data_IF_237718511732
#
_entry.id   IF_237718511732
#
_cell.length_a   1.000
_cell.length_b   1.000
_cell.length_c   1.000
_cell.angle_alpha   90.00
_cell.angle_beta   90.00
_cell.angle_gamma   90.00
#
_symmetry.space_group_name_H-M   'P 1'
#
loop_
_entity.id
_entity.type
_entity.pdbx_description
1 polymer ?
#
# COMPACT_ATOMS: atom_id res chain seq x y z
N UNK A 1 -18.19 -22.23 15.94
CA UNK A 1 -17.86 -21.26 16.99
C UNK A 1 -16.99 -20.94 15.87
N UNK A 2 -17.07 -19.97 15.22
CA UNK A 2 -15.55 -18.92 14.56
C UNK A 2 -14.20 -18.99 14.87
N UNK A 3 -14.00 -18.97 16.25
CA UNK A 3 -12.50 -19.60 16.50
C UNK A 3 -12.28 -20.75 16.81
N UNK A 4 -13.02 -21.38 15.75
CA UNK A 4 -12.30 -23.14 16.44
C UNK A 4 -10.78 -23.41 15.53
N UNK A 5 -9.91 -23.63 16.22
CA UNK A 5 -8.94 -23.92 15.29
C UNK A 5 -8.83 -25.42 14.84
N UNK A 6 -9.58 -26.21 14.59
CA UNK A 6 -10.20 -27.42 14.37
C UNK A 6 -10.90 -27.77 13.82
N UNK A 7 -11.45 -26.26 12.93
CA UNK A 7 -12.20 -26.24 11.69
C UNK A 7 -11.58 -26.40 10.56
N UNK A 8 -12.42 -27.59 9.44
CA UNK A 8 -11.99 -27.72 8.03
C UNK A 8 -11.72 -26.84 7.52
N UNK A 9 -12.27 -25.89 7.78
CA UNK A 9 -11.76 -24.10 7.26
C UNK A 9 -11.58 -23.10 8.21
N UNK A 10 -10.36 -22.34 8.21
CA UNK A 10 -10.04 -21.10 9.07
C UNK A 10 -10.90 -20.29 8.35
N UNK A 11 -11.04 -19.40 9.34
CA UNK A 11 -11.70 -17.74 8.95
C UNK A 11 -11.06 -16.82 7.75
N UNK A 12 -11.78 -16.43 7.09
CA UNK A 12 -10.87 -15.34 5.97
C UNK A 12 -10.13 -14.35 6.67
N UNK A 13 -10.90 -13.70 8.04
CA UNK A 13 -10.39 -12.88 9.09
C UNK A 13 -8.78 -13.42 9.48
N UNK A 14 -8.59 -15.04 9.26
CA UNK A 14 -7.18 -15.18 9.86
C UNK A 14 -5.90 -15.36 8.74
N UNK A 15 -5.09 -14.30 8.97
CA UNK A 15 -4.12 -14.71 7.89
C UNK A 15 -2.94 -14.78 8.80
N UNK A 16 -1.87 -16.05 8.59
CA UNK A 16 -0.72 -16.54 9.29
C UNK A 16 0.52 -15.61 8.52
N UNK A 17 1.56 -15.26 9.38
CA UNK A 17 2.80 -14.58 9.08
C UNK A 17 3.10 -15.56 7.27
N UNK A 18 3.14 -16.72 7.34
CA UNK A 18 3.19 -17.75 5.77
C UNK A 18 2.62 -17.25 4.62
N UNK A 19 1.20 -16.90 4.94
CA UNK A 19 0.07 -16.30 3.97
C UNK A 19 0.23 -14.56 3.70
N UNK A 20 1.26 -13.80 4.79
CA UNK A 20 1.03 -12.32 4.33
C UNK A 20 0.88 -12.28 2.78
N UNK A 21 1.70 -12.68 2.03
CA UNK A 21 1.66 -12.28 0.95
C UNK A 21 0.14 -12.16 -0.07
N UNK A 22 -0.69 -12.73 0.42
CA UNK A 22 -2.06 -12.89 0.01
C UNK A 22 -3.12 -11.56 1.02
N UNK A 23 -2.35 -10.78 1.56
CA UNK A 23 -2.96 -9.84 1.95
C UNK A 23 -3.11 -8.29 0.91
N UNK A 24 -2.67 -8.85 -0.43
CA UNK A 24 -2.64 -7.83 -1.31
C UNK A 24 -3.48 -8.54 -2.34
N UNK A 25 -4.40 -9.30 -2.21
CA UNK A 25 -5.79 -9.94 -2.49
C UNK A 25 -6.63 -9.63 -2.40
N UNK A 26 -6.63 -9.13 -1.11
CA UNK A 26 -7.68 -8.80 -0.59
C UNK A 26 -9.00 -8.50 -0.92
N UNK A 27 -10.29 -9.42 -0.69
CA UNK A 27 -11.65 -8.82 -1.60
C UNK A 27 -12.61 -8.98 -0.29
N UNK A 28 -13.03 -7.74 0.47
CA UNK A 28 -14.39 -7.62 1.13
C UNK A 28 -15.33 -8.59 1.08
N UNK A 29 -15.92 -8.71 -0.63
CA UNK A 29 -16.82 -9.50 -0.45
C UNK A 29 -16.85 -11.13 0.27
N UNK A 30 -15.73 -11.63 0.62
CA UNK A 30 -15.08 -13.03 1.01
C UNK A 30 -15.38 -12.64 3.01
N UNK A 31 -15.31 -11.65 3.58
CA UNK A 31 -15.62 -10.71 4.34
C UNK A 31 -16.94 -11.44 4.77
N UNK A 32 -17.61 -10.36 3.92
CA UNK A 32 -19.28 -10.14 4.21
C UNK A 32 -20.09 -12.03 3.69
N UNK A 33 -19.41 -12.44 2.78
CA UNK A 33 -19.72 -14.20 2.64
C UNK A 33 -19.49 -14.87 3.92
N UNK A 34 -18.12 -14.47 5.09
CA UNK A 34 -18.49 -15.49 5.78
C UNK A 34 -19.65 -14.82 6.90
N UNK A 35 -19.68 -13.52 7.25
CA UNK A 35 -20.53 -12.69 8.16
C UNK A 35 -22.03 -13.46 7.85
N UNK A 36 -22.09 -13.62 6.38
CA UNK A 36 -23.20 -14.16 6.30
C UNK A 36 -23.70 -15.51 6.53
N UNK A 37 -22.68 -16.53 6.55
CA UNK A 37 -22.37 -18.17 6.61
C UNK A 37 -22.56 -18.45 8.11
N UNK A 38 -21.73 -17.90 8.82
CA UNK A 38 -21.21 -18.10 9.78
C UNK A 38 -21.41 -17.04 10.89
N UNK A 39 -22.34 -15.86 11.05
CA UNK A 39 -22.20 -14.49 11.90
C UNK A 39 -23.55 -13.83 11.46
N UNK A 40 -24.69 -14.83 10.55
CA UNK A 40 -25.94 -13.52 10.06
C UNK A 40 -26.53 -12.60 11.53
N UNK A 41 -26.56 -12.93 12.64
CA UNK A 41 -27.29 -12.07 13.38
C UNK A 41 -26.24 -11.01 13.70
N UNK A 42 -24.90 -11.18 13.41
CA UNK A 42 -23.80 -10.03 13.93
C UNK A 42 -24.15 -9.20 12.41
N UNK A 43 -24.31 -9.77 11.40
CA UNK A 43 -24.66 -9.12 10.13
C UNK A 43 -25.97 -8.39 10.11
N UNK A 44 -27.05 -8.45 10.45
CA UNK A 44 -28.01 -8.29 10.43
C UNK A 44 -28.02 -6.77 11.96
N UNK A 45 -27.86 -7.03 12.77
CA UNK A 45 -27.55 -6.61 13.47
C UNK A 45 -26.74 -5.26 13.44
N UNK A 46 -25.65 -5.10 12.88
CA UNK A 46 -24.49 -4.02 12.14
C UNK A 46 -25.09 -3.95 10.96
N UNK A 47 -25.88 -4.15 10.24
CA UNK A 47 -26.68 -3.82 9.07
C UNK A 47 -27.97 -2.60 9.42
N UNK A 48 -28.18 -3.58 10.32
CA UNK A 48 -29.81 -2.12 10.91
C UNK A 48 -29.02 -1.05 11.97
N UNK A 49 -28.09 -0.97 12.30
CA UNK A 49 -27.41 0.28 13.11
C UNK A 49 -26.92 0.87 11.91
N UNK A 50 -26.08 0.50 11.42
CA UNK A 50 -25.27 1.12 10.20
C UNK A 50 -25.67 1.63 8.95
N UNK A 51 -26.62 0.72 8.45
CA UNK A 51 -26.83 1.21 6.88
C UNK A 51 -28.65 0.83 7.00
N UNK A 52 -29.42 1.64 6.28
CA UNK A 52 -30.65 1.27 5.89
C UNK A 52 -30.98 0.55 5.02
N UNK A 53 -30.54 0.44 4.03
CA UNK A 53 -30.14 -1.14 3.20
C UNK A 53 -28.89 -1.55 2.26
N UNK A 54 -28.38 -2.43 2.71
CA UNK A 54 -26.99 -2.77 2.35
C UNK A 54 -27.17 -3.37 0.85
N UNK A 55 -26.39 -2.47 0.10
CA UNK A 55 -26.26 -3.32 -1.12
C UNK A 55 -24.87 -3.72 -1.47
N UNK A 56 -24.92 -4.99 -1.89
CA UNK A 56 -23.93 -6.21 -1.72
C UNK A 56 -22.34 -5.62 -2.35
N UNK A 57 -22.97 -4.70 -3.59
CA UNK A 57 -21.94 -4.14 -4.43
C UNK A 57 -21.76 -2.96 -4.35
N UNK A 58 -21.93 -2.18 -3.37
CA UNK A 58 -21.69 -1.15 -3.01
C UNK A 58 -20.02 -0.84 -2.42
N UNK A 59 -19.04 -0.47 -2.35
CA UNK A 59 -17.55 -0.74 -1.71
C UNK A 59 -18.14 0.53 -1.07
N UNK A 60 -18.62 1.36 -1.03
CA UNK A 60 -18.76 2.77 0.14
C UNK A 60 -19.28 1.93 1.71
N UNK A 61 -20.53 0.82 1.24
CA UNK A 61 -20.65 0.63 2.41
C UNK A 61 -20.36 -1.10 3.06
N UNK A 62 -19.86 -1.82 2.12
CA UNK A 62 -19.72 -2.90 2.29
C UNK A 62 -18.00 -3.21 3.01
N UNK A 63 -17.34 -1.88 3.02
CA UNK A 63 -16.10 -1.90 3.34
C UNK A 63 -15.89 -1.42 4.46
N UNK A 64 -16.47 -0.47 5.22
CA UNK A 64 -16.64 0.26 6.23
C UNK A 64 -17.73 -1.09 7.42
N UNK A 65 -18.20 -2.11 6.89
CA UNK A 65 -18.88 -2.92 7.56
C UNK A 65 -17.94 -4.00 7.87
N UNK A 66 -17.23 -4.61 6.65
CA UNK A 66 -16.52 -5.75 7.28
C UNK A 66 -14.91 -4.92 7.73
N UNK A 67 -15.20 -3.40 8.11
CA UNK A 67 -14.21 -3.13 8.83
C UNK A 67 -14.67 -3.26 10.19
N UNK A 68 -15.42 -3.01 10.46
CA UNK A 68 -15.84 -2.96 11.58
C UNK A 68 -16.52 -4.37 12.08
N UNK A 69 -16.79 -4.93 11.23
CA UNK A 69 -16.52 -6.55 11.37
C UNK A 69 -15.15 -7.13 12.45
N UNK A 70 -14.15 -6.39 11.43
CA UNK A 70 -12.95 -6.91 11.69
C UNK A 70 -12.74 -6.86 12.85
N UNK A 71 -12.66 -5.26 13.43
CA UNK A 71 -12.38 -4.87 14.34
C UNK A 71 -13.02 -5.43 15.91
N UNK A 72 -14.22 -5.45 15.54
CA UNK A 72 -15.11 -6.73 16.43
C UNK A 72 -14.40 -7.74 16.76
N UNK A 73 -14.20 -8.49 15.96
CA UNK A 73 -13.15 -10.14 16.06
C UNK A 73 -12.40 -10.33 16.56
N UNK A 74 -11.53 -8.84 16.09
CA UNK A 74 -10.16 -8.98 16.55
C UNK A 74 -10.39 -8.69 18.12
N UNK A 75 -10.96 -7.96 18.82
CA UNK A 75 -11.31 -8.11 20.06
C UNK A 75 -11.75 -9.73 20.91
N UNK A 76 -12.27 -10.18 20.19
CA UNK A 76 -12.74 -11.13 20.59
C UNK A 76 -12.03 -12.21 20.83
N UNK A 77 -10.98 -12.40 19.40
CA UNK A 77 -9.98 -13.57 19.26
C UNK A 77 -8.77 -12.73 18.26
N UNK A 78 -7.50 -12.61 18.77
CA UNK A 78 -6.55 -11.80 18.23
C UNK A 78 -5.75 -12.27 16.88
N UNK A 79 -5.84 -13.46 16.69
CA UNK A 79 -5.68 -14.54 15.67
C UNK A 79 -6.26 -14.07 14.23
N UNK A 80 -7.89 -13.20 14.61
CA UNK A 80 -8.27 -12.57 13.60
C UNK A 80 -7.72 -11.34 13.20
N UNK A 81 -7.06 -11.16 12.56
CA UNK A 81 -6.23 -10.12 12.07
C UNK A 81 -5.98 -9.19 10.92
N UNK A 82 -6.62 -9.85 10.23
CA UNK A 82 -6.94 -9.39 8.85
C UNK A 82 -7.34 -8.09 8.30
N UNK A 83 -7.74 -7.24 8.87
CA UNK A 83 -8.19 -6.25 8.83
C UNK A 83 -7.37 -5.11 9.58
N UNK A 84 -6.55 -5.20 11.21
CA UNK A 84 -5.74 -4.80 11.24
C UNK A 84 -4.37 -4.64 10.58
N UNK A 85 -3.73 -6.24 10.20
CA UNK A 85 -2.66 -6.25 9.77
C UNK A 85 -2.80 -5.06 7.93
N UNK A 86 -4.25 -5.05 7.03
CA UNK A 86 -4.54 -4.18 6.25
C UNK A 86 -4.17 -2.42 6.67
N UNK A 87 -5.21 -2.72 7.75
CA UNK A 87 -4.83 -1.07 8.03
C UNK A 87 -3.17 -0.59 8.99
N UNK A 88 -2.66 -1.67 9.24
CA UNK A 88 -1.25 -1.45 9.24
C UNK A 88 -0.02 -0.71 8.23
N UNK A 89 -0.46 -1.47 7.27
CA UNK A 89 -0.14 -1.74 5.50
C UNK A 89 -0.39 -0.09 5.19
N UNK A 90 -1.76 0.36 5.20
CA UNK A 90 -2.07 1.33 4.90
C UNK A 90 -1.41 2.36 5.72
N UNK A 91 -2.09 2.48 6.80
CA UNK A 91 -1.12 3.39 7.43
C UNK A 91 0.80 3.79 7.39
N UNK A 92 0.79 2.49 7.21
CA UNK A 92 2.34 2.52 7.16
C UNK A 92 3.19 3.42 5.82
N UNK A 93 2.69 2.62 4.73
CA UNK A 93 2.57 3.81 3.28
C UNK A 93 2.33 4.95 3.62
N UNK A 94 0.89 4.97 4.20
CA UNK A 94 0.52 6.57 4.44
C UNK A 94 1.43 7.50 5.46
N UNK A 95 2.83 6.76 5.68
CA UNK A 95 3.80 7.69 6.53
C UNK A 95 3.50 8.28 8.06
N UNK A 96 2.22 7.20 8.13
CA UNK A 96 1.82 7.46 9.79
C UNK A 96 2.79 6.83 11.11
N UNK A 97 3.20 8.13 11.83
CA UNK A 97 4.17 7.87 12.85
C UNK A 97 4.08 6.85 13.96
N UNK A 98 4.56 6.82 14.67
CA UNK A 98 5.09 5.60 15.74
C UNK A 98 4.30 5.57 16.78
N UNK A 99 3.40 7.02 17.30
CA UNK A 99 2.80 7.37 17.96
C UNK A 99 1.32 7.01 17.58
N UNK A 100 1.06 7.26 16.46
CA UNK A 100 -0.34 7.18 15.49
C UNK A 100 -0.61 5.17 15.62
N UNK A 101 0.34 5.00 15.56
CA UNK A 101 0.20 3.28 15.43
C UNK A 101 0.12 2.89 16.66
N UNK A 102 0.92 3.24 17.86
CA UNK A 102 0.54 3.11 19.40
C UNK A 102 -0.81 3.54 19.69
N UNK A 103 -1.63 4.56 19.27
CA UNK A 103 -2.70 4.78 19.49
C UNK A 103 -4.03 3.75 19.28
N UNK A 104 -3.87 3.89 17.59
CA UNK A 104 -5.15 3.09 17.00
C UNK A 104 -4.56 1.50 16.99
N UNK A 105 -2.95 0.89 17.57
CA UNK A 105 -2.90 -0.36 18.19
C UNK A 105 -3.88 -1.13 19.73
N UNK A 106 -3.79 0.38 20.26
CA UNK A 106 -4.47 0.48 21.59
C UNK A 106 -5.67 0.12 21.09
N UNK A 107 -6.64 0.88 20.59
CA UNK A 107 -7.82 0.81 19.88
C UNK A 107 -8.35 -0.84 19.01
N UNK A 108 -7.62 -1.76 18.60
CA UNK A 108 -7.21 -3.10 18.25
C UNK A 108 -8.06 -2.32 17.04
N UNK A 109 -7.70 -1.18 15.99
CA UNK A 109 -7.80 -0.60 14.54
C UNK A 109 -6.87 -1.09 13.75
N UNK A 110 -4.96 -1.39 14.63
CA UNK A 110 -3.89 -1.82 13.62
C UNK A 110 -3.32 -2.16 14.34
N UNK A 111 -2.26 -3.28 13.34
CA UNK A 111 -1.04 -3.96 14.24
C UNK A 111 0.06 -2.88 14.56
N UNK A 112 0.77 -3.15 15.61
CA UNK A 112 2.03 -2.76 15.86
C UNK A 112 2.59 -2.07 15.04
N UNK A 113 3.31 -1.29 15.15
CA UNK A 113 4.74 -0.54 14.32
C UNK A 113 5.50 -1.39 13.56
N UNK A 114 6.03 -2.17 14.73
CA UNK A 114 7.14 -3.42 14.61
C UNK A 114 6.18 -4.71 13.73
N UNK A 115 5.26 -5.31 13.90
CA UNK A 115 4.54 -6.13 13.28
C UNK A 115 3.65 -5.69 11.78
N UNK A 116 3.75 -4.51 11.51
CA UNK A 116 3.88 -3.74 10.28
C UNK A 116 5.53 -3.54 9.68
N UNK A 117 6.57 -3.90 9.97
CA UNK A 117 7.89 -4.15 9.61
C UNK A 117 7.81 -5.47 9.23
N UNK A 118 7.38 -6.16 9.80
CA UNK A 118 7.08 -7.62 9.54
C UNK A 118 6.77 -7.86 8.61
N UNK A 119 5.66 -7.42 8.45
CA UNK A 119 4.75 -7.91 7.27
C UNK A 119 5.37 -7.56 6.20
N UNK A 120 5.63 -5.70 5.94
CA UNK A 120 6.79 -5.10 4.98
C UNK A 120 7.63 -6.21 4.56
N UNK A 121 8.52 -6.73 5.30
CA UNK A 121 9.76 -7.80 4.71
C UNK A 121 9.18 -9.32 4.30
N UNK A 122 8.17 -9.59 5.38
CA UNK A 122 7.52 -11.13 4.61
C UNK A 122 7.34 -11.01 3.18
N UNK A 123 6.27 -9.34 2.55
CA UNK A 123 5.84 -9.34 1.31
C UNK A 123 7.01 -9.13 0.60
N UNK A 124 8.00 -8.17 0.97
CA UNK A 124 9.43 -8.28 0.25
C UNK A 124 10.15 -9.32 0.06
N UNK A 125 10.32 -10.21 0.74
CA UNK A 125 10.94 -11.03 0.60
C UNK A 125 11.28 -11.94 -0.76
N UNK A 126 10.62 -11.92 -1.73
CA UNK A 126 10.51 -12.67 -2.88
C UNK A 126 10.65 -11.78 -4.18
N UNK A 127 11.10 -10.12 -3.77
CA UNK A 127 11.27 -9.03 -4.61
C UNK A 127 12.69 -9.40 -5.64
N UNK A 128 13.33 -9.76 -5.56
CA UNK A 128 14.58 -10.66 -6.12
C UNK A 128 14.29 -11.61 -7.10
N UNK A 129 12.86 -12.82 -6.51
CA UNK A 129 12.37 -13.31 -7.95
C UNK A 129 11.63 -13.28 -8.84
N UNK A 130 10.71 -12.06 -8.53
CA UNK A 130 9.74 -11.38 -9.28
C UNK A 130 10.59 -10.60 -10.04
N UNK A 131 11.87 -9.74 -9.50
CA UNK A 131 12.67 -9.09 -10.49
C UNK A 131 13.58 -10.04 -11.75
N UNK A 132 14.15 -11.02 -11.14
CA UNK A 132 14.35 -12.34 -12.20
C UNK A 132 13.41 -12.43 -13.29
N UNK A 133 12.15 -12.86 -12.59
CA UNK A 133 10.73 -13.05 -13.79
C UNK A 133 10.43 -11.98 -14.67
N UNK A 134 10.41 -10.88 -14.14
CA UNK A 134 10.34 -9.53 -15.17
C UNK A 134 11.47 -9.70 -16.20
N UNK A 135 12.78 -9.65 -16.14
CA UNK A 135 14.16 -9.81 -16.79
C UNK A 135 13.86 -10.93 -17.98
N UNK A 136 13.78 -12.16 -17.26
CA UNK A 136 13.71 -13.30 -17.90
C UNK A 136 12.24 -13.41 -19.11
N UNK A 137 11.15 -12.70 -18.91
CA UNK A 137 10.18 -12.41 -19.50
C UNK A 137 10.48 -11.21 -20.67
N UNK A 138 11.69 -10.57 -20.31
CA UNK A 138 12.32 -9.58 -21.40
C UNK A 138 11.95 -8.65 -21.34
N UNK A 139 11.53 -8.11 -20.09
CA UNK A 139 11.65 -6.39 -19.64
C UNK A 139 12.84 -6.53 -19.38
N UNK A 140 13.37 -4.77 -19.59
CA UNK A 140 13.89 -4.39 -19.26
C UNK A 140 14.24 -3.36 -17.82
N UNK A 141 15.48 -3.53 -17.21
CA UNK A 141 15.52 -3.61 -16.03
C UNK A 141 16.28 -2.17 -16.05
N UNK A 142 15.81 -1.00 -15.38
CA UNK A 142 16.60 0.36 -14.84
C UNK A 142 16.48 0.44 -13.09
N UNK A 143 17.81 0.64 -12.70
CA UNK A 143 18.49 0.78 -11.39
C UNK A 143 18.39 2.09 -11.25
N UNK A 144 17.87 3.23 -10.67
CA UNK A 144 18.07 4.59 -10.46
C UNK A 144 18.66 4.18 -8.80
N UNK A 145 19.64 5.55 -9.06
CA UNK A 145 19.75 5.47 -7.26
C UNK A 145 19.89 7.34 -7.27
N UNK A 146 18.89 7.27 -6.24
CA UNK A 146 19.47 8.65 -5.65
C UNK A 146 20.38 8.91 -4.63
N UNK A 147 20.50 10.67 -4.46
CA UNK A 147 21.87 10.42 -2.80
C UNK A 147 20.89 11.56 -2.33
N UNK A 148 20.94 11.01 -0.98
CA UNK A 148 20.39 11.77 0.24
C UNK A 148 21.47 11.99 1.44
N UNK A 149 21.90 13.42 1.20
CA UNK A 149 22.71 13.57 2.20
C UNK A 149 22.58 14.58 3.35
N UNK A 150 22.32 14.13 4.35
CA UNK A 150 22.16 15.21 5.70
C UNK A 150 22.73 15.15 6.60
N UNK A 151 23.17 16.30 8.02
CA UNK A 151 23.76 16.78 8.54
C UNK A 151 22.83 16.57 10.06
N UNK A 152 23.45 16.16 10.51
CA UNK A 152 22.87 16.17 12.53
C UNK A 152 23.74 16.74 12.72
N UNK A 153 23.06 17.91 13.69
CA UNK A 153 23.73 18.72 14.16
C UNK A 153 23.28 18.99 15.29
N UNK A 154 24.25 18.37 16.71
CA UNK A 154 23.96 18.61 18.26
C UNK A 154 24.55 19.34 18.73
N UNK A 155 23.27 19.91 19.51
CA UNK A 155 23.50 21.24 20.43
C UNK A 155 24.69 21.71 20.93
N UNK A 156 25.04 20.52 21.71
CA UNK A 156 26.55 20.20 22.44
C UNK A 156 27.06 19.15 22.27
N UNK A 157 28.44 19.29 21.92
CA UNK A 157 28.98 18.33 21.35
C UNK A 157 29.81 17.71 22.64
N UNK A 158 29.66 16.39 22.65
CA UNK A 158 30.20 15.72 23.97
C UNK A 158 30.70 14.48 23.10
N UNK A 159 32.25 13.91 23.65
CA UNK A 159 32.94 12.80 23.46
C UNK A 159 32.30 11.99 22.34
N UNK A 160 30.97 11.34 22.43
CA UNK A 160 30.02 10.14 22.10
C UNK A 160 29.31 10.91 21.58
N UNK A 161 29.02 12.13 21.61
CA UNK A 161 27.76 12.73 20.79
C UNK A 161 28.15 13.93 19.92
N UNK A 162 28.32 13.90 18.71
CA UNK A 162 28.85 14.86 17.73
C UNK A 162 28.01 14.74 16.36
N UNK A 163 28.28 16.23 15.95
CA UNK A 163 27.72 16.41 14.27
C UNK A 163 28.00 15.55 13.51
N UNK A 164 27.03 14.70 13.08
CA UNK A 164 27.76 13.64 11.77
C UNK A 164 26.50 13.88 10.47
N UNK A 165 27.20 13.61 9.29
CA UNK A 165 27.18 13.82 8.07
C UNK A 165 26.96 12.11 7.76
N UNK A 166 25.22 12.17 7.29
CA UNK A 166 24.24 10.89 7.10
C UNK A 166 24.62 10.81 5.48
N UNK A 167 25.29 9.84 4.88
CA UNK A 167 25.23 9.48 3.08
C UNK A 167 24.26 8.38 3.17
N UNK A 168 23.22 8.47 2.59
CA UNK A 168 22.17 7.29 2.51
C UNK A 168 22.11 7.71 0.77
N UNK A 169 21.89 6.28 0.20
CA UNK A 169 21.38 5.99 -1.27
C UNK A 169 19.82 5.44 -1.14
N UNK A 170 18.99 6.12 -1.92
CA UNK A 170 17.84 5.59 -2.11
C UNK A 170 17.81 4.72 -3.19
N UNK A 171 17.53 3.64 -3.60
CA UNK A 171 17.37 2.89 -4.79
C UNK A 171 16.22 2.60 -5.02
N UNK A 172 15.78 2.73 -6.67
CA UNK A 172 14.83 2.56 -7.03
C UNK A 172 14.68 1.77 -8.50
N UNK A 173 14.04 0.78 -8.29
CA UNK A 173 14.37 -0.49 -9.45
C UNK A 173 12.79 -0.36 -10.70
N UNK A 174 13.00 -0.18 -11.69
CA UNK A 174 11.75 0.25 -12.52
C UNK A 174 11.99 -0.63 -13.55
N UNK A 175 10.82 -0.92 -14.46
CA UNK A 175 10.67 -1.83 -16.01
C UNK A 175 10.37 -0.53 -16.63
N UNK A 176 10.92 -0.37 -17.72
CA UNK A 176 10.33 -0.05 -19.22
C UNK A 176 8.71 0.18 -19.32
N UNK A 177 8.30 1.11 -19.25
CA UNK A 177 6.73 0.85 -19.28
C UNK A 177 6.41 1.31 -20.32
N UNK A 178 7.23 1.49 -21.50
CA UNK A 178 6.79 1.58 -22.88
C UNK A 178 8.03 0.71 -24.00
N UNK A 179 8.01 0.22 -24.90
CA UNK A 179 9.34 -0.74 -25.52
C UNK A 179 9.62 0.78 -25.84
N UNK A 180 10.93 0.83 -25.47
CA UNK A 180 12.03 1.68 -26.24
C UNK A 180 13.11 1.26 -27.66
N UNK A 181 12.52 -0.28 -28.06
CA UNK A 181 13.48 -0.67 -29.10
C UNK A 181 13.39 0.17 -30.78
N UNK A 182 12.84 1.30 -30.59
CA UNK A 182 12.79 1.63 -31.25
C UNK A 182 13.27 3.20 -31.36
N UNK A 183 14.07 3.35 -30.42
CA UNK A 183 14.69 4.83 -30.37
C UNK A 183 16.15 4.63 -30.71
N UNK A 184 16.63 5.39 -30.83
CA UNK A 184 17.71 5.07 -31.32
C UNK A 184 19.31 5.75 -30.32
N UNK A 185 19.74 4.96 -29.44
CA UNK A 185 20.57 5.00 -28.50
C UNK A 185 21.98 5.86 -29.00
N UNK A 186 22.22 5.86 -30.32
CA UNK A 186 23.59 6.45 -30.62
C UNK A 186 23.79 7.62 -31.24
N UNK A 187 22.36 8.47 -30.87
CA UNK A 187 22.27 10.08 -31.69
C UNK A 187 21.05 10.30 -30.64
N UNK A 188 21.19 11.64 -30.35
CA UNK A 188 19.88 12.18 -30.11
C UNK A 188 18.98 12.48 -31.25
N UNK A 189 17.57 12.09 -30.81
CA UNK A 189 16.55 12.39 -31.84
C UNK A 189 16.01 13.47 -32.43
N UNK A 190 16.88 14.71 -32.71
CA UNK A 190 17.56 15.90 -33.03
C UNK A 190 19.10 16.62 -33.02
N UNK A 191 19.54 16.38 -34.06
CA UNK A 191 21.15 16.91 -33.64
C UNK A 191 20.79 18.15 -33.20
N UNK A 192 20.09 19.44 -33.91
CA UNK A 192 20.46 20.58 -33.29
C UNK A 192 19.43 20.92 -32.58
N UNK A 193 18.80 21.43 -31.30
CA UNK A 193 17.58 21.57 -30.64
C UNK A 193 16.49 22.88 -31.21
N UNK A 194 17.15 23.71 -32.30
CA UNK A 194 16.25 24.50 -33.03
C UNK A 194 15.37 23.85 -34.22
N UNK A 195 15.59 22.29 -34.64
CA UNK A 195 15.31 22.22 -35.80
C UNK A 195 14.34 21.08 -34.85
N UNK A 196 13.88 21.32 -33.53
CA UNK A 196 12.29 20.96 -32.77
C UNK A 196 11.65 21.48 -32.75
N UNK A 197 10.27 21.99 -33.25
CA UNK A 197 9.30 22.27 -33.07
C UNK A 197 9.01 22.27 -32.14
N UNK A 198 8.90 23.65 -31.28
CA UNK A 198 8.40 24.04 -30.18
C UNK A 198 6.46 23.51 -29.48
N UNK A 199 6.15 22.79 -30.67
CA UNK A 199 4.85 22.08 -29.90
C UNK A 199 5.17 21.06 -29.84
N UNK A 200 6.30 19.83 -30.03
CA UNK A 200 6.65 18.80 -29.48
C UNK A 200 7.09 19.20 -27.99
N UNK A 201 6.88 20.23 -27.43
CA UNK A 201 7.72 20.28 -25.69
C UNK A 201 6.84 20.98 -25.16
N UNK A 202 6.03 21.59 -25.82
CA UNK A 202 4.57 21.81 -24.96
C UNK A 202 3.15 20.99 -25.03
N UNK A 203 3.24 21.05 -23.98
CA UNK A 203 1.58 20.35 -23.53
C UNK A 203 0.76 21.14 -24.28
N UNK A 204 0.29 20.56 -25.67
CA UNK A 204 -0.95 20.77 -25.77
C UNK A 204 -2.35 21.33 -25.33
N UNK A 205 -2.51 22.81 -25.76
CA UNK A 205 -3.88 22.84 -24.86
C UNK A 205 -5.05 22.31 -24.41
N UNK A 206 -4.76 20.82 -25.40
CA UNK A 206 -6.23 19.55 -25.03
C UNK A 206 -5.10 18.47 -23.87
N UNK A 207 -3.79 18.64 -24.28
CA UNK A 207 -2.87 17.69 -23.04
C UNK A 207 -2.73 18.45 -22.19
N UNK A 208 -2.91 19.62 -21.96
CA UNK A 208 -2.64 20.24 -20.64
C UNK A 208 -4.13 20.04 -19.49
N UNK A 209 -5.28 20.31 -20.88
CA UNK A 209 -6.33 20.43 -19.74
C UNK A 209 -6.32 18.79 -19.15
N UNK A 210 -6.01 17.94 -20.31
CA UNK A 210 -6.62 16.40 -20.24
C UNK A 210 -5.87 15.93 -18.51
N UNK A 211 -3.79 16.64 -18.51
CA UNK A 211 -2.99 17.08 -17.19
C UNK A 211 -3.94 17.19 -16.22
N UNK A 212 -4.44 18.48 -16.51
CA UNK A 212 -4.97 19.38 -15.44
C UNK A 212 -6.32 18.04 -14.52
N UNK A 213 -7.38 17.04 -15.30
CA UNK A 213 -8.55 16.83 -15.16
C UNK A 213 -7.57 15.38 -14.22
N UNK A 214 -6.10 14.60 -14.71
CA UNK A 214 -5.74 13.60 -14.07
C UNK A 214 -5.13 14.29 -13.30
N UNK A 215 -4.12 15.52 -12.88
CA UNK A 215 -4.21 16.01 -11.69
C UNK A 215 -5.00 16.52 -10.78
N UNK A 216 -5.83 16.78 -10.79
CA UNK A 216 -7.64 17.11 -10.21
C UNK A 216 -7.77 15.87 -9.52
N UNK A 217 -7.81 14.41 -10.21
CA UNK A 217 -8.40 13.54 -9.87
C UNK A 217 -6.58 12.58 -8.70
N UNK A 218 -5.80 12.48 -9.16
CA UNK A 218 -4.50 12.18 -8.59
C UNK A 218 -4.47 13.15 -6.98
N UNK A 219 -4.56 14.56 -6.77
CA UNK A 219 -4.84 15.28 -5.64
C UNK A 219 -6.47 14.88 -4.86
N UNK A 220 -7.33 14.87 -5.21
CA UNK A 220 -8.39 14.28 -4.32
C UNK A 220 -8.54 13.26 -3.62
N UNK A 221 -7.64 11.87 -4.61
CA UNK A 221 -7.90 10.60 -4.08
C UNK A 221 -6.84 11.13 -2.21
N UNK A 222 -5.85 11.90 -2.13
CA UNK A 222 -5.27 11.60 -1.21
C UNK A 222 -6.29 13.01 0.34
N UNK A 223 -7.24 13.97 -0.48
CA UNK A 223 -7.74 14.90 0.40
C UNK A 223 -9.23 14.22 0.80
N UNK A 224 -9.84 13.18 0.19
CA UNK A 224 -10.97 12.92 0.80
C UNK A 224 -11.15 11.36 1.60
N UNK A 225 -9.77 11.24 2.44
CA UNK A 225 -9.62 10.02 3.45
C UNK A 225 -8.85 10.22 4.53
#
# INVERSE_FOLDING_TARGET
MLCARKSSEPSVLHVPSERHKNLVELRWNNILTEMRERAPDVLDFMATVAIPKLKENDGRQVMPLCTAYGILMNVRCRELSLVQKINAVLLGVGGATKRTFERLNKSGITQSRESFRNIMDNLGSNLSSIIKAKVDSGQELRVVFDNFDFRILTNIILCNHRNSDMHWIAQHVTFDRVPSSHLDDSKPSVPNIKDFDNINYLVSKTELDQQRDNIIILSLLPMCS
#
